data_IF_343867308459
#
_entry.id   IF_343867308459
#
_cell.length_a   1.000
_cell.length_b   1.000
_cell.length_c   1.000
_cell.angle_alpha   90.00
_cell.angle_beta   90.00
_cell.angle_gamma   90.00
#
_symmetry.space_group_name_H-M   'P 1'
#
loop_
_entity.id
_entity.type
_entity.pdbx_description
1 polymer ?
#
# COMPACT_ATOMS: atom_id res chain seq x y z
N UNK A 1 4.40 -0.27 -3.64
CA UNK A 1 5.47 -1.61 -3.98
C UNK A 1 4.78 -2.23 -2.40
N UNK A 2 4.52 -3.93 -3.09
CA UNK A 2 4.09 -5.46 -2.37
C UNK A 2 5.08 -6.03 -3.04
N UNK A 3 5.36 -6.94 -1.70
CA UNK A 3 6.48 -7.26 -1.55
C UNK A 3 5.82 -8.70 -0.54
N UNK A 4 5.98 -10.18 -0.86
CA UNK A 4 5.48 -11.31 -0.36
C UNK A 4 6.33 -11.30 1.15
N UNK A 5 5.68 -11.95 2.24
CA UNK A 5 6.55 -12.18 3.16
C UNK A 5 7.29 -13.38 3.09
N UNK A 6 7.56 -14.54 2.05
CA UNK A 6 8.15 -15.17 1.91
C UNK A 6 9.44 -14.94 1.13
N UNK A 7 9.70 -13.15 1.09
CA UNK A 7 10.41 -12.86 -0.02
C UNK A 7 11.88 -12.69 0.78
N UNK A 8 13.29 -12.97 0.28
CA UNK A 8 14.48 -12.99 0.79
C UNK A 8 15.02 -11.84 1.28
N UNK A 9 14.39 -11.06 0.81
CA UNK A 9 15.03 -9.58 1.33
C UNK A 9 13.83 -8.80 2.05
N UNK A 10 12.85 -9.63 2.75
CA UNK A 10 11.84 -8.70 3.47
C UNK A 10 11.92 -8.61 4.23
N UNK A 11 13.17 -8.27 5.04
CA UNK A 11 13.77 -7.78 6.90
C UNK A 11 14.02 -6.46 5.77
N UNK A 12 14.87 -6.51 4.95
CA UNK A 12 15.56 -5.17 4.43
C UNK A 12 14.21 -4.11 3.72
N UNK A 13 12.91 -4.78 3.52
CA UNK A 13 11.95 -4.09 3.05
C UNK A 13 11.21 -3.76 4.04
N UNK A 14 11.14 -3.95 5.08
CA UNK A 14 10.45 -4.09 6.43
C UNK A 14 11.34 -2.97 6.51
N UNK A 15 11.81 -2.98 7.30
CA UNK A 15 12.95 -1.38 7.79
C UNK A 15 13.61 -0.49 6.84
N UNK A 16 13.68 -0.74 5.37
CA UNK A 16 14.11 0.35 4.47
C UNK A 16 13.33 1.83 5.04
N UNK A 17 12.19 1.71 4.97
CA UNK A 17 12.14 3.64 5.66
C UNK A 17 12.24 4.20 7.22
N UNK A 18 12.04 3.02 7.98
CA UNK A 18 12.39 2.97 9.11
C UNK A 18 13.71 3.71 9.33
N UNK A 19 14.23 3.13 9.07
CA UNK A 19 15.76 3.75 8.83
C UNK A 19 16.20 4.81 8.12
N UNK A 20 15.95 5.28 6.77
CA UNK A 20 15.49 6.42 6.23
C UNK A 20 15.03 7.56 7.41
N UNK A 21 13.67 7.20 8.24
CA UNK A 21 13.40 8.41 9.07
C UNK A 21 13.87 8.72 10.21
N UNK A 22 15.25 7.59 10.59
CA UNK A 22 15.86 7.37 11.29
C UNK A 22 17.56 8.43 11.14
N UNK A 23 17.70 8.53 9.75
CA UNK A 23 18.61 9.03 9.36
C UNK A 23 17.83 10.40 9.44
N UNK A 24 16.64 10.72 8.65
CA UNK A 24 16.32 12.03 8.76
C UNK A 24 16.14 12.97 10.28
N UNK A 25 16.15 12.00 11.22
CA UNK A 25 15.70 12.82 12.31
C UNK A 25 17.55 13.02 13.32
N UNK A 26 18.66 12.50 12.65
CA UNK A 26 19.71 12.30 12.94
C UNK A 26 20.56 13.49 12.47
N UNK A 27 20.03 13.87 10.87
CA UNK A 27 20.42 14.96 10.14
C UNK A 27 20.12 16.40 10.93
N UNK A 28 17.97 16.14 11.10
CA UNK A 28 17.84 17.45 11.72
C UNK A 28 18.51 17.92 13.17
N UNK A 29 18.70 16.74 14.08
CA UNK A 29 19.61 17.41 15.45
C UNK A 29 20.66 17.65 15.26
N UNK A 30 21.45 17.17 13.66
CA UNK A 30 22.69 18.11 12.70
C UNK A 30 22.37 19.46 12.39
N UNK A 31 21.60 19.48 12.13
CA UNK A 31 21.02 21.58 11.46
C UNK A 31 21.01 21.24 10.06
N UNK A 32 20.60 20.12 9.48
CA UNK A 32 19.86 20.22 8.16
C UNK A 32 18.40 20.22 7.86
N UNK A 33 17.98 21.15 7.33
CA UNK A 33 16.78 21.46 7.05
C UNK A 33 16.08 20.06 6.71
N UNK A 34 14.78 19.32 7.55
CA UNK A 34 14.34 18.03 7.10
C UNK A 34 12.90 18.70 7.03
N UNK A 35 12.20 19.71 6.58
CA UNK A 35 11.28 19.69 6.06
C UNK A 35 10.90 19.37 4.59
N UNK A 36 9.64 18.76 4.08
CA UNK A 36 9.49 18.03 2.74
C UNK A 36 9.65 19.17 1.81
N UNK A 37 9.96 20.12 1.86
CA UNK A 37 10.39 20.87 0.53
C UNK A 37 11.53 20.94 0.61
N UNK A 38 12.01 21.48 1.51
CA UNK A 38 14.03 21.10 1.95
C UNK A 38 14.85 20.55 1.09
N UNK A 39 15.87 21.17 0.32
CA UNK A 39 16.63 20.32 -0.60
C UNK A 39 17.44 19.53 0.22
N UNK A 40 17.26 19.43 1.79
CA UNK A 40 18.20 18.55 2.21
C UNK A 40 17.26 17.22 2.13
N UNK A 41 15.87 17.26 2.29
CA UNK A 41 14.89 16.13 2.09
C UNK A 41 15.21 15.25 1.37
N UNK A 42 15.65 15.16 0.21
CA UNK A 42 15.78 14.76 -1.30
C UNK A 42 16.95 13.88 -0.71
N UNK A 43 17.63 14.01 0.34
CA UNK A 43 18.72 13.15 0.43
C UNK A 43 18.20 11.81 1.33
N UNK A 44 16.79 11.63 1.81
CA UNK A 44 16.06 10.83 2.14
C UNK A 44 15.60 9.55 1.32
N UNK A 45 15.68 8.59 1.09
CA UNK A 45 15.75 7.36 0.36
C UNK A 45 13.76 6.89 0.55
N UNK A 46 13.04 6.19 -0.48
CA UNK A 46 11.93 5.59 -0.49
C UNK A 46 10.60 6.40 -0.18
N UNK A 47 10.95 8.07 -0.22
CA UNK A 47 9.74 8.36 0.28
C UNK A 47 8.35 9.07 -0.66
N UNK A 48 9.08 8.12 -1.88
CA UNK A 48 7.59 8.37 -3.03
C UNK A 48 6.96 6.86 -3.45
N UNK A 49 7.40 6.20 -2.53
CA UNK A 49 6.39 4.65 -2.14
C UNK A 49 5.84 4.24 -0.96
N UNK A 50 4.83 3.98 -1.05
CA UNK A 50 3.90 3.24 -0.43
C UNK A 50 4.24 1.95 0.05
N UNK A 51 4.89 1.50 0.65
CA UNK A 51 5.22 0.05 1.01
C UNK A 51 4.26 -1.08 1.61
N UNK A 52 3.95 -2.34 1.41
CA UNK A 52 2.67 -3.32 2.33
C UNK A 52 3.46 -4.54 1.67
N UNK A 53 3.49 -5.28 2.57
CA UNK A 53 3.89 -7.07 2.68
C UNK A 53 2.67 -7.88 2.81
N UNK A 54 2.47 -8.44 1.87
CA UNK A 54 1.82 -9.53 1.34
C UNK A 54 2.03 -10.82 2.39
N UNK A 55 1.21 -11.03 2.97
CA UNK A 55 0.95 -12.11 4.08
C UNK A 55 -0.50 -13.35 4.29
N UNK A 56 0.22 -14.70 3.94
CA UNK A 56 -0.75 -15.43 3.67
C UNK A 56 -1.77 -15.84 4.99
N UNK A 57 -2.50 -16.58 4.75
CA UNK A 57 -2.92 -17.36 6.20
C UNK A 57 -1.74 -18.71 6.45
N UNK A 58 -0.88 -19.06 5.83
CA UNK A 58 0.00 -19.85 6.22
C UNK A 58 0.68 -19.71 7.35
N UNK A 59 1.14 -18.36 6.78
CA UNK A 59 2.54 -17.64 7.29
C UNK A 59 1.30 -16.74 8.84
N UNK A 60 0.27 -16.49 8.60
CA UNK A 60 -0.47 -15.79 9.80
C UNK A 60 -0.71 -16.99 10.94
N UNK A 61 -1.29 -18.57 10.38
CA UNK A 61 -1.07 -19.70 11.17
C UNK A 61 0.39 -20.27 11.93
N UNK A 62 1.70 -19.89 10.98
CA UNK A 62 2.79 -20.12 11.80
C UNK A 62 3.29 -19.46 12.37
N UNK A 63 2.61 -17.49 12.51
CA UNK A 63 2.86 -17.04 14.13
C UNK A 63 2.37 -17.12 14.84
N UNK A 64 0.77 -17.71 14.98
CA UNK A 64 0.18 -17.87 15.79
C UNK A 64 0.39 -19.09 16.61
N UNK A 65 0.95 -20.58 16.10
CA UNK A 65 1.45 -21.49 16.64
C UNK A 65 3.35 -21.40 16.61
N UNK A 66 3.98 -20.76 16.81
CA UNK A 66 5.30 -19.71 16.86
C UNK A 66 5.94 -21.01 16.36
N UNK A 67 6.04 -21.05 15.06
CA UNK A 67 6.64 -21.74 14.03
C UNK A 67 7.93 -21.01 13.47
N UNK A 68 8.50 -21.74 12.48
CA UNK A 68 9.57 -20.90 11.36
C UNK A 68 8.89 -21.03 10.07
N UNK A 69 9.35 -19.61 9.67
CA UNK A 69 8.81 -19.28 8.14
C UNK A 69 10.07 -19.36 7.19
N UNK A 70 9.68 -19.57 6.15
CA UNK A 70 11.18 -20.13 4.91
C UNK A 70 10.74 -18.98 4.30
N UNK A 71 11.85 -18.18 3.83
CA UNK A 71 12.26 -17.70 2.82
C UNK A 71 12.51 -17.66 1.17
N UNK A 72 11.97 -17.74 0.42
CA UNK A 72 12.18 -18.52 -0.75
C UNK A 72 12.64 -17.94 -1.88
N UNK A 73 13.56 -18.44 -2.84
CA UNK A 73 14.28 -17.88 -3.80
C UNK A 73 13.03 -17.82 -5.17
N UNK A 74 12.97 -16.44 -5.58
CA UNK A 74 12.00 -16.27 -6.73
C UNK A 74 11.89 -17.36 -8.08
N UNK A 75 12.99 -17.31 -8.13
CA UNK A 75 13.80 -18.59 -9.44
C UNK A 75 13.70 -20.16 -9.51
N UNK A 76 13.86 -20.11 -8.62
CA UNK A 76 13.31 -21.87 -8.35
C UNK A 76 13.07 -22.38 -6.62
N UNK A 77 12.09 -21.27 -6.20
CA UNK A 77 11.70 -22.17 -4.87
C UNK A 77 12.69 -22.28 -4.03
N UNK A 78 13.64 -22.54 -4.10
CA UNK A 78 14.53 -23.38 -3.08
C UNK A 78 15.04 -21.96 -1.69
N UNK A 79 14.43 -22.83 -0.51
CA UNK A 79 14.95 -21.89 0.75
C UNK A 79 16.37 -21.30 1.49
N UNK A 80 15.97 -20.28 0.88
CA UNK A 80 17.06 -18.99 1.19
C UNK A 80 17.75 -18.97 2.56
N UNK A 81 16.41 -19.13 3.32
CA UNK A 81 16.55 -18.79 4.74
C UNK A 81 15.36 -19.01 5.48
N UNK A 82 15.42 -19.69 6.99
CA UNK A 82 14.23 -19.66 7.90
C UNK A 82 14.24 -19.11 8.76
N UNK A 83 13.22 -17.74 9.31
CA UNK A 83 13.43 -16.98 10.00
C UNK A 83 11.73 -17.51 11.57
N UNK A 84 12.08 -17.03 12.17
CA UNK A 84 11.09 -17.06 13.29
C UNK A 84 9.95 -15.93 13.03
N UNK A 85 8.25 -16.96 12.39
CA UNK A 85 7.50 -16.18 12.14
C UNK A 85 6.50 -14.60 13.41
N UNK A 86 6.73 -15.28 14.69
CA UNK A 86 6.71 -13.75 15.25
C UNK A 86 7.54 -12.86 15.25
N UNK A 87 8.93 -13.14 15.47
CA UNK A 87 9.88 -11.85 15.12
C UNK A 87 9.57 -11.39 14.03
N UNK A 88 9.31 -12.35 12.57
CA UNK A 88 9.36 -11.45 11.39
C UNK A 88 7.68 -10.28 11.47
N UNK A 89 6.66 -10.93 11.92
CA UNK A 89 5.38 -10.09 12.46
C UNK A 89 5.90 -9.11 13.49
N UNK A 90 6.46 -9.22 14.41
CA UNK A 90 6.91 -7.98 15.20
C UNK A 90 7.82 -7.09 14.41
N UNK A 91 9.02 -7.40 13.94
CA UNK A 91 9.11 -6.84 12.95
C UNK A 91 8.72 -5.63 12.25
N UNK A 92 7.47 -5.71 11.17
CA UNK A 92 6.72 -5.32 10.80
C UNK A 92 5.46 -4.45 11.38
N UNK A 93 5.20 -4.82 12.83
CA UNK A 93 4.53 -3.69 13.45
C UNK A 93 5.31 -3.11 13.60
N UNK A 94 6.57 -3.29 14.22
CA UNK A 94 7.22 -2.17 14.99
C UNK A 94 7.66 -1.16 13.83
N UNK A 95 8.29 -1.49 12.60
CA UNK A 95 8.42 -0.63 11.92
C UNK A 95 7.23 0.40 11.16
N UNK A 96 6.14 -0.18 11.00
CA UNK A 96 5.09 0.11 11.13
C UNK A 96 4.47 1.22 12.01
N UNK A 97 4.68 1.17 13.39
CA UNK A 97 4.59 2.12 14.57
C UNK A 97 5.74 3.15 14.41
N UNK A 98 6.73 3.17 14.26
CA UNK A 98 8.26 4.01 13.80
C UNK A 98 7.80 5.06 12.24
N UNK A 99 7.11 4.41 11.66
CA UNK A 99 7.33 5.49 10.64
C UNK A 99 5.97 5.44 9.72
N UNK A 100 4.84 4.10 9.73
CA UNK A 100 3.47 4.01 9.44
C UNK A 100 3.82 3.29 8.14
N UNK A 101 5.08 2.28 7.99
CA UNK A 101 5.02 2.19 6.40
C UNK A 101 6.26 0.42 7.60
N UNK A 102 5.97 -0.68 6.65
CA UNK A 102 5.05 -1.04 5.60
C UNK A 102 3.32 -0.96 6.29
N UNK A 103 2.44 -1.15 5.14
CA UNK A 103 1.51 -1.63 5.38
C UNK A 103 1.05 -3.30 5.62
N UNK A 104 0.05 -3.81 5.57
CA UNK A 104 -0.38 -5.61 5.60
C UNK A 104 -1.07 -6.04 4.53
N UNK A 105 -1.22 -6.76 3.39
CA UNK A 105 -2.21 -7.06 3.08
C UNK A 105 -2.67 -8.69 3.40
N UNK A 106 -3.82 -8.96 3.21
CA UNK A 106 -3.97 -10.43 3.29
C UNK A 106 -4.30 -10.94 2.53
N UNK A 107 -3.63 -11.73 1.79
CA UNK A 107 -3.32 -12.43 0.22
C UNK A 107 -4.49 -13.14 0.08
N UNK A 108 -4.60 -14.44 1.21
CA UNK A 108 -5.64 -15.34 0.63
C UNK A 108 -6.81 -15.24 0.66
N UNK A 109 -7.48 -14.01 2.06
CA UNK A 109 -8.26 -13.31 1.82
C UNK A 109 -8.71 -12.51 1.13
N UNK A 110 -7.59 -11.85 0.35
CA UNK A 110 -7.90 -10.88 -1.04
C UNK A 110 -8.82 -11.69 -1.73
N UNK A 111 -8.13 -12.52 -1.80
CA UNK A 111 -8.29 -13.97 -3.46
C UNK A 111 -9.28 -14.33 -3.21
N UNK A 112 -9.59 -14.64 -1.63
CA UNK A 112 -10.80 -15.54 -1.83
C UNK A 112 -12.49 -14.56 -1.83
N UNK A 113 -11.78 -13.18 -1.86
CA UNK A 113 -13.46 -12.68 -2.33
C UNK A 113 -13.08 -11.82 -3.51
N UNK A 114 -12.53 -12.40 -4.52
CA UNK A 114 -12.29 -11.79 -5.70
C UNK A 114 -13.10 -11.82 -6.28
N UNK A 115 -14.07 -10.61 -7.48
CA UNK A 115 -15.13 -10.85 -7.90
C UNK A 115 -14.91 -11.25 -9.57
N UNK A 116 -13.49 -11.67 -9.99
CA UNK A 116 -13.28 -11.98 -11.25
C UNK A 116 -12.05 -12.91 -11.43
N UNK A 117 -12.27 -14.17 -10.35
CA UNK A 117 -10.97 -15.41 -9.99
C UNK A 117 -10.72 -15.95 -11.18
N UNK A 118 -11.45 -16.06 -12.19
CA UNK A 118 -11.29 -16.80 -13.57
C UNK A 118 -10.35 -15.81 -14.66
N UNK A 119 -10.46 -14.81 -14.11
CA UNK A 119 -9.34 -13.54 -14.88
C UNK A 119 -7.94 -13.47 -14.70
N UNK A 120 -7.46 -13.87 -13.16
CA UNK A 120 -6.16 -13.69 -12.79
C UNK A 120 -5.93 -13.75 -11.31
N UNK A 121 -4.69 -13.64 -10.66
CA UNK A 121 -4.54 -13.39 -9.24
C UNK A 121 -4.61 -12.33 -9.17
N UNK A 122 -5.23 -11.50 -8.05
CA UNK A 122 -4.72 -9.92 -7.04
C UNK A 122 -3.49 -10.26 -6.36
N UNK A 123 -2.75 -9.93 -7.15
CA UNK A 123 -0.84 -9.91 -6.58
C UNK A 123 -0.57 -8.78 -5.37
N UNK A 124 -1.43 -7.58 -6.01
CA UNK A 124 -1.20 -6.14 -5.49
C UNK A 124 -2.18 -5.28 -5.34
N UNK A 125 -2.10 -4.21 -5.12
CA UNK A 125 -2.73 -2.96 -4.48
C UNK A 125 -2.51 -1.65 -4.67
N UNK A 126 -3.25 -0.86 -5.47
CA UNK A 126 -2.57 0.62 -5.35
C UNK A 126 -2.43 0.86 -3.63
N UNK A 127 -1.95 2.31 -3.99
CA UNK A 127 -0.89 2.79 -2.31
C UNK A 127 -1.48 2.49 -1.24
N UNK A 128 -2.92 2.89 -1.26
CA UNK A 128 -4.07 2.85 -0.10
C UNK A 128 -4.90 2.09 0.73
N UNK A 129 -4.34 0.86 -0.56
CA UNK A 129 -5.01 -0.63 -0.75
C UNK A 129 -6.77 -0.38 -0.87
N UNK A 130 -7.27 0.65 -1.26
CA UNK A 130 -8.87 0.70 -2.05
C UNK A 130 -8.98 0.10 -3.09
N UNK A 131 -8.04 -0.38 -3.82
CA UNK A 131 -7.97 -1.18 -5.25
C UNK A 131 -7.21 -2.21 -5.14
N UNK A 132 -7.90 -3.55 -4.99
CA UNK A 132 -7.65 -4.46 -4.83
C UNK A 132 -8.27 -5.50 -6.63
N UNK A 133 -7.25 -5.42 -7.07
CA UNK A 133 -7.35 -6.11 -8.59
C UNK A 133 -6.20 -6.44 -9.33
N UNK A 134 -6.68 -7.32 -10.50
CA UNK A 134 -5.61 -7.93 -11.22
C UNK A 134 -4.64 -7.00 -11.76
N UNK A 135 -3.49 -7.74 -12.36
CA UNK A 135 -2.46 -7.06 -12.67
C UNK A 135 -2.75 -6.67 -13.90
N UNK A 136 -1.78 -5.41 -14.69
CA UNK A 136 -1.90 -4.59 -15.90
C UNK A 136 -3.48 -3.91 -15.67
N UNK A 137 -4.14 -3.51 -15.04
CA UNK A 137 -5.97 -2.58 -14.56
C UNK A 137 -5.44 -1.43 -14.00
N UNK A 138 -5.85 0.10 -14.07
CA UNK A 138 -5.92 0.62 -14.23
C UNK A 138 -7.79 1.11 -12.88
N UNK A 139 -7.64 2.39 -11.79
CA UNK A 139 -8.56 2.95 -11.62
C UNK A 139 -8.48 3.75 -11.86
N UNK A 140 -9.75 4.84 -12.65
CA UNK A 140 -10.33 5.84 -12.67
C UNK A 140 -10.92 6.63 -11.39
N UNK A 141 -10.29 7.81 -10.88
CA UNK A 141 -10.22 8.49 -10.07
C UNK A 141 -11.16 9.97 -10.31
N UNK A 142 -12.29 10.21 -9.70
CA UNK A 142 -12.56 11.98 -9.49
C UNK A 142 -13.06 11.86 -8.41
N UNK A 143 -12.96 13.50 -8.11
CA UNK A 143 -13.84 13.69 -6.69
C UNK A 143 -14.39 15.51 -7.04
N UNK A 144 -15.44 15.40 -6.15
CA UNK A 144 -16.14 16.44 -6.33
C UNK A 144 -15.91 17.60 -5.66
N UNK A 145 -15.60 18.91 -5.42
CA UNK A 145 -15.24 19.93 -4.46
C UNK A 145 -16.79 20.11 -3.64
N UNK A 146 -16.86 19.83 -2.90
CA UNK A 146 -18.26 19.53 -2.19
C UNK A 146 -18.63 21.25 -1.43
N UNK A 147 -17.96 21.75 -1.85
CA UNK A 147 -17.99 23.60 -0.93
C UNK A 147 -18.69 24.34 -2.27
N UNK A 148 -18.42 23.62 -3.60
CA UNK A 148 -19.11 24.37 -4.59
C UNK A 148 -20.63 23.87 -4.46
N UNK A 149 -21.07 23.47 -4.02
CA UNK A 149 -22.54 22.67 -3.97
C UNK A 149 -23.07 23.79 -3.05
N UNK A 150 -22.49 24.63 -1.92
CA UNK A 150 -23.01 25.15 -0.75
C UNK A 150 -23.48 26.49 -1.71
N UNK A 151 -25.39 26.47 -1.21
CA UNK A 151 -25.64 27.50 -1.18
C UNK A 151 -25.22 28.91 -0.55
N UNK A 152 -25.85 30.58 -0.95
CA UNK A 152 -25.34 31.59 -0.45
C UNK A 152 -25.92 31.26 1.57
N UNK A 153 -27.21 30.70 1.16
CA UNK A 153 -27.75 30.61 2.37
C UNK A 153 -27.26 29.38 3.65
N UNK A 154 -26.10 28.90 2.61
CA UNK A 154 -25.77 27.66 4.08
C UNK A 154 -25.95 26.28 3.33
N UNK A 155 -27.17 26.53 2.78
CA UNK A 155 -27.76 24.82 2.24
C UNK A 155 -26.95 24.29 1.41
N UNK A 156 -26.60 22.85 1.00
CA UNK A 156 -26.33 22.31 -0.13
C UNK A 156 -27.46 21.94 -0.43
N UNK A 157 -26.38 22.06 -2.14
CA UNK A 157 -27.60 22.27 -3.76
C UNK A 157 -27.28 20.49 -4.14
N UNK A 158 -28.27 19.73 -3.61
CA UNK A 158 -28.52 18.50 -3.59
C UNK A 158 -28.98 18.10 -5.24
N UNK A 159 -29.48 19.18 -5.48
CA UNK A 159 -29.77 18.52 -7.40
C UNK A 159 -28.74 18.81 -7.95
N UNK A 160 -28.06 20.06 -8.00
CA UNK A 160 -26.61 20.65 -8.65
C UNK A 160 -25.43 19.29 -8.44
N UNK A 161 -25.74 19.21 -7.32
CA UNK A 161 -24.70 18.11 -7.00
C UNK A 161 -25.05 16.54 -7.40
N UNK A 162 -25.88 15.84 -7.55
CA UNK A 162 -26.98 14.97 -8.16
C UNK A 162 -26.39 15.04 -9.96
N UNK A 163 -26.48 16.20 -10.65
CA UNK A 163 -26.60 16.38 -11.55
C UNK A 163 -24.91 16.51 -11.49
N UNK A 164 -23.66 16.61 -11.33
CA UNK A 164 -22.36 16.43 -11.36
C UNK A 164 -21.92 15.54 -10.87
N UNK A 165 -22.52 14.68 -10.07
CA UNK A 165 -22.62 13.47 -9.88
C UNK A 165 -22.59 12.18 -11.36
N UNK A 166 -24.23 12.23 -12.18
CA UNK A 166 -24.06 11.93 -13.20
C UNK A 166 -22.93 12.18 -14.17
N UNK A 167 -22.67 13.60 -14.81
CA UNK A 167 -22.19 13.85 -15.44
C UNK A 167 -20.60 13.37 -15.18
N UNK A 168 -19.89 13.33 -13.82
CA UNK A 168 -18.68 12.91 -14.03
C UNK A 168 -18.87 11.24 -14.09
N UNK A 169 -19.65 10.38 -13.55
CA UNK A 169 -19.89 8.69 -13.58
C UNK A 169 -19.76 8.59 -15.60
N UNK A 170 -20.88 9.72 -15.68
CA UNK A 170 -20.32 8.71 -17.39
C UNK A 170 -19.38 9.37 -18.32
N UNK A 171 -18.57 10.17 -17.44
CA UNK A 171 -17.52 10.76 -17.82
C UNK A 171 -16.35 9.06 -18.08
N UNK A 172 -16.52 8.90 -16.31
CA UNK A 172 -15.58 7.60 -15.92
C UNK A 172 -16.01 6.45 -16.54
N UNK A 173 -17.58 6.34 -17.02
CA UNK A 173 -17.58 5.20 -17.84
C UNK A 173 -17.27 5.17 -18.98
N UNK A 174 -17.13 6.09 -19.51
CA UNK A 174 -16.70 6.68 -21.35
C UNK A 174 -15.06 5.89 -21.13
N UNK A 175 -14.45 6.57 -20.50
CA UNK A 175 -12.99 6.66 -20.11
C UNK A 175 -13.03 5.23 -20.04
N UNK A 176 -13.45 4.35 -19.31
CA UNK A 176 -12.84 2.84 -19.44
C UNK A 176 -13.59 2.24 -20.33
N UNK A 177 -14.43 2.98 -21.35
CA UNK A 177 -14.61 1.94 -22.39
C UNK A 177 -14.13 2.11 -23.46
N UNK A 178 -13.05 3.06 -23.55
CA UNK A 178 -11.68 3.24 -24.34
C UNK A 178 -10.17 2.94 -23.87
N UNK A 179 -10.34 2.58 -22.77
CA UNK A 179 -9.02 2.50 -22.17
C UNK A 179 -8.52 0.70 -22.60
N UNK A 180 -7.82 0.54 -23.95
CA UNK A 180 -7.50 -0.77 -23.94
C UNK A 180 -6.39 -0.91 -24.80
#
# INVERSE_FOLDING_TARGET
>A
VVLDVAHPDIEEFIWCKAKEERKARVLEQAGYDMSLDSPDWASIQYQNANNSVRVTDAFMEAVVEGKEWNLTARTDGSVVETVDARALLKDIAEASWQCADPGVQYDTTINAWHTSPNTGRINASNPCSEYMHIDDSACNLSSLNLMKFRKEDGEFDVPMFEHAVDVMFLAQEIIVGYSS
#
